data_IF_787747396763
#
_entry.id   IF_787747396763
#
_cell.length_a   1.000
_cell.length_b   1.000
_cell.length_c   1.000
_cell.angle_alpha   90.00
_cell.angle_beta   90.00
_cell.angle_gamma   90.00
#
_symmetry.space_group_name_H-M   'P 1'
#
loop_
_entity.id
_entity.type
_entity.pdbx_description
1 polymer ?
#
# COMPACT_ATOMS: atom_id res chain seq x y z
N UNK A 1 61.16 -7.09 -41.91
CA UNK A 1 59.98 -7.00 -41.74
C UNK A 1 58.99 -7.40 -41.55
N UNK A 2 58.87 -8.55 -42.39
CA UNK A 2 57.50 -9.49 -42.62
C UNK A 2 57.55 -10.73 -41.21
N UNK A 3 58.66 -10.87 -40.51
CA UNK A 3 58.33 -11.98 -39.48
C UNK A 3 58.28 -11.49 -38.48
N UNK A 4 57.93 -10.11 -38.04
CA UNK A 4 57.40 -9.55 -37.14
C UNK A 4 55.98 -9.30 -37.42
N UNK A 5 55.11 -9.37 -38.54
CA UNK A 5 53.80 -9.29 -38.95
C UNK A 5 53.28 -10.36 -39.09
N UNK A 6 53.80 -11.39 -39.03
CA UNK A 6 53.30 -13.22 -39.07
C UNK A 6 53.39 -13.63 -37.45
N UNK A 7 54.39 -13.25 -36.81
CA UNK A 7 54.23 -12.98 -35.31
C UNK A 7 52.97 -12.54 -34.39
N UNK A 8 52.57 -11.22 -35.03
CA UNK A 8 51.19 -10.02 -34.34
C UNK A 8 50.27 -11.08 -35.03
N UNK A 9 50.28 -11.63 -36.15
CA UNK A 9 49.35 -12.54 -37.23
C UNK A 9 48.49 -13.29 -35.96
N UNK A 10 49.79 -14.45 -35.89
CA UNK A 10 49.29 -15.43 -35.03
C UNK A 10 48.76 -15.31 -33.78
N UNK A 11 49.44 -14.21 -32.90
CA UNK A 11 48.68 -13.72 -31.78
C UNK A 11 47.29 -13.19 -31.97
N UNK A 12 47.11 -12.89 -32.98
CA UNK A 12 45.91 -11.88 -33.29
C UNK A 12 44.24 -13.34 -33.51
N UNK A 13 44.99 -14.11 -34.40
CA UNK A 13 44.11 -15.57 -34.28
C UNK A 13 43.46 -16.25 -33.06
N UNK A 14 44.53 -16.55 -31.79
CA UNK A 14 44.16 -16.70 -30.43
C UNK A 14 43.78 -15.62 -29.70
N UNK A 15 43.15 -14.64 -30.48
CA UNK A 15 42.08 -13.83 -29.45
C UNK A 15 40.59 -14.14 -29.56
N UNK A 16 40.93 -14.61 -30.88
CA UNK A 16 39.07 -15.21 -31.67
C UNK A 16 38.39 -16.04 -30.23
N UNK A 17 39.26 -17.16 -29.72
CA UNK A 17 38.42 -18.29 -29.07
C UNK A 17 38.82 -17.42 -27.53
N UNK A 18 39.25 -17.23 -27.25
CA UNK A 18 39.63 -15.97 -25.86
C UNK A 18 38.36 -15.06 -25.46
N UNK A 19 37.16 -14.74 -27.19
CA UNK A 19 36.55 -14.04 -27.21
C UNK A 19 35.23 -14.69 -26.76
N UNK A 20 34.97 -15.86 -27.13
CA UNK A 20 33.62 -16.84 -27.43
C UNK A 20 33.24 -16.99 -25.85
N UNK A 21 34.24 -17.25 -25.16
CA UNK A 21 34.15 -17.92 -23.60
C UNK A 21 34.28 -17.00 -22.76
N UNK A 22 34.69 -15.64 -23.02
CA UNK A 22 34.60 -14.46 -22.31
C UNK A 22 33.21 -13.81 -22.54
N UNK A 23 32.31 -13.68 -23.68
CA UNK A 23 31.18 -13.41 -24.18
C UNK A 23 30.06 -14.73 -23.31
N UNK A 24 30.73 -15.75 -23.31
CA UNK A 24 29.57 -16.88 -22.89
C UNK A 24 29.29 -16.55 -21.16
N UNK A 25 30.65 -16.39 -20.52
CA UNK A 25 30.77 -15.81 -19.21
C UNK A 25 29.80 -14.53 -18.87
N UNK A 26 29.86 -13.55 -19.51
CA UNK A 26 28.87 -12.16 -19.27
C UNK A 26 27.76 -12.57 -19.71
N UNK A 27 27.34 -13.43 -20.91
CA UNK A 27 25.95 -13.69 -20.95
C UNK A 27 25.22 -14.98 -19.93
N UNK A 28 26.06 -15.63 -19.21
CA UNK A 28 25.73 -16.04 -18.20
C UNK A 28 25.99 -15.77 -16.64
N UNK A 29 26.24 -14.39 -16.75
CA UNK A 29 26.54 -13.30 -15.71
C UNK A 29 25.09 -12.61 -15.89
N UNK A 30 24.64 -12.03 -16.88
CA UNK A 30 23.42 -10.74 -17.08
C UNK A 30 22.48 -12.20 -16.99
N UNK A 31 22.43 -13.11 -17.43
CA UNK A 31 21.17 -14.23 -17.18
C UNK A 31 20.67 -14.32 -15.75
N UNK A 32 22.01 -14.60 -15.11
CA UNK A 32 21.89 -14.95 -13.64
C UNK A 32 21.51 -13.64 -12.96
N UNK A 33 21.81 -12.36 -13.43
CA UNK A 33 21.42 -11.32 -12.83
C UNK A 33 20.20 -11.00 -13.00
N UNK A 34 19.91 -11.14 -14.60
CA UNK A 34 18.63 -11.15 -14.78
C UNK A 34 16.99 -12.24 -13.39
N UNK A 35 17.33 -12.80 -13.68
CA UNK A 35 16.68 -13.89 -12.96
C UNK A 35 16.55 -13.74 -11.62
N UNK A 36 17.71 -13.37 -10.93
CA UNK A 36 17.55 -12.67 -9.98
C UNK A 36 16.75 -11.26 -9.19
N UNK A 37 16.92 -10.37 -10.78
CA UNK A 37 16.50 -9.34 -10.37
C UNK A 37 14.51 -9.60 -10.40
N UNK A 38 14.37 -10.73 -11.47
CA UNK A 38 12.63 -11.36 -11.66
C UNK A 38 12.48 -11.82 -10.33
N UNK A 39 13.25 -12.61 -9.82
CA UNK A 39 12.61 -13.16 -8.75
C UNK A 39 12.89 -12.04 -7.57
N UNK A 40 13.51 -11.06 -7.35
CA UNK A 40 13.31 -10.17 -6.31
C UNK A 40 12.00 -9.43 -6.85
N UNK A 41 11.86 -9.09 -7.77
CA UNK A 41 10.57 -8.32 -8.34
C UNK A 41 9.65 -8.95 -7.95
N UNK A 42 9.26 -10.74 -8.03
CA UNK A 42 8.38 -11.31 -7.45
C UNK A 42 7.75 -11.40 -6.12
N UNK A 43 9.28 -11.34 -5.82
CA UNK A 43 9.34 -11.31 -3.74
C UNK A 43 8.29 -10.26 -3.44
N UNK A 44 9.14 -9.02 -3.83
CA UNK A 44 8.22 -7.48 -3.91
C UNK A 44 7.03 -7.56 -3.92
N UNK A 45 6.51 -7.99 -5.18
CA UNK A 45 4.61 -8.38 -5.81
C UNK A 45 4.39 -8.66 -4.60
N UNK A 46 4.35 -9.89 -3.96
CA UNK A 46 3.93 -10.76 -2.68
C UNK A 46 4.11 -10.24 -1.98
N UNK A 47 4.93 -9.35 -1.41
CA UNK A 47 5.11 -8.96 -0.18
C UNK A 47 4.47 -7.58 -0.28
N UNK A 48 3.98 -7.12 -1.10
CA UNK A 48 3.18 -5.85 -1.38
C UNK A 48 1.92 -6.33 -1.51
N UNK A 49 1.43 -6.92 -2.26
CA UNK A 49 -0.05 -7.55 -1.62
C UNK A 49 -0.33 -8.39 -0.72
N UNK A 50 0.77 -9.21 0.45
CA UNK A 50 0.08 -9.57 1.75
C UNK A 50 -0.04 -7.63 2.46
N UNK A 51 0.64 -6.79 2.32
CA UNK A 51 0.59 -5.61 3.42
C UNK A 51 -0.46 -4.95 3.15
N UNK A 52 -0.38 -5.04 1.82
CA UNK A 52 -1.73 -4.27 1.35
C UNK A 52 -3.30 -5.01 1.61
N UNK A 53 -3.38 -6.46 1.91
CA UNK A 53 -4.57 -6.92 2.52
C UNK A 53 -4.70 -6.86 3.95
N UNK A 54 -3.44 -6.93 4.62
CA UNK A 54 -3.40 -6.53 6.32
C UNK A 54 -3.73 -5.10 6.35
N UNK A 55 -3.23 -4.32 5.39
CA UNK A 55 -3.84 -2.61 5.72
C UNK A 55 -5.49 -2.45 5.54
N UNK A 56 -6.44 -3.31 4.38
CA UNK A 56 -7.08 -3.64 4.28
C UNK A 56 -8.22 -4.11 5.52
N UNK A 57 -7.66 -5.05 5.96
CA UNK A 57 -8.21 -5.70 7.33
C UNK A 57 -8.15 -4.70 8.67
N UNK A 58 -7.08 -3.76 8.67
CA UNK A 58 -6.91 -3.14 9.74
C UNK A 58 -8.06 -1.73 9.71
N UNK A 59 -7.96 -1.14 8.46
CA UNK A 59 -8.99 -0.05 7.49
C UNK A 59 -10.42 -0.63 8.05
N UNK A 60 -10.91 -2.04 7.54
CA UNK A 60 -12.24 -2.27 8.01
C UNK A 60 -11.99 -2.44 9.36
N UNK A 61 -11.45 -2.79 10.67
CA UNK A 61 -11.98 -3.20 11.19
C UNK A 61 -11.75 -1.71 12.20
N UNK A 62 -10.57 -0.58 12.05
CA UNK A 62 -11.42 0.72 12.50
C UNK A 62 -12.17 1.18 12.34
N UNK A 63 -12.86 1.17 10.87
CA UNK A 63 -14.17 1.63 10.66
C UNK A 63 -15.31 1.01 11.45
N UNK A 64 -15.21 -0.72 11.98
CA UNK A 64 -15.98 -0.28 12.73
C UNK A 64 -15.67 -0.50 14.00
N UNK A 65 -14.87 -0.27 14.65
CA UNK A 65 -14.85 0.40 15.87
C UNK A 65 -15.71 1.77 16.00
N UNK A 66 -14.83 2.49 14.77
CA UNK A 66 -15.27 3.88 14.51
C UNK A 66 -17.12 4.04 14.48
N UNK A 67 -17.52 2.81 14.21
CA UNK A 67 -18.91 2.63 14.10
C UNK A 67 -19.94 2.05 15.56
N UNK A 68 -19.09 1.33 16.35
CA UNK A 68 -19.19 1.02 17.83
C UNK A 68 -19.13 2.14 18.43
N UNK A 69 -17.90 2.87 18.39
CA UNK A 69 -17.72 4.14 19.49
C UNK A 69 -19.24 5.24 19.28
N UNK A 70 -19.63 5.42 17.92
CA UNK A 70 -20.15 6.47 17.58
C UNK A 70 -21.67 5.90 17.86
N UNK A 71 -21.53 4.61 18.08
CA UNK A 71 -23.37 4.20 17.73
C UNK A 71 -24.03 3.58 19.72
N UNK A 72 -25.01 4.33 19.98
CA UNK A 72 -25.87 3.66 21.49
C UNK A 72 -26.29 2.47 21.54
N UNK A 73 -25.59 1.84 21.87
CA UNK A 73 -25.59 -0.04 22.34
C UNK A 73 -27.65 -0.44 22.49
N UNK A 74 -27.81 0.58 23.01
CA UNK A 74 -29.32 -0.03 23.59
C UNK A 74 -30.43 0.42 22.65
N UNK A 75 -30.23 1.55 21.78
CA UNK A 75 -30.83 1.90 20.75
C UNK A 75 -30.43 2.12 19.23
N UNK A 76 -29.64 1.59 19.37
CA UNK A 76 -28.66 1.52 18.08
C UNK A 76 -28.92 2.86 16.83
N UNK A 77 -29.13 4.07 17.89
CA UNK A 77 -28.96 5.26 16.68
C UNK A 77 -27.51 6.03 17.26
N UNK A 78 -27.02 7.33 16.81
CA UNK A 78 -26.24 7.56 17.08
C UNK A 78 -25.75 7.92 18.74
N UNK A 79 -25.05 7.72 19.56
CA UNK A 79 -24.79 8.27 20.45
C UNK A 79 -24.41 10.10 20.60
N UNK A 80 -25.15 10.46 22.06
CA UNK A 80 -24.41 11.57 22.57
C UNK A 80 -23.05 12.42 21.92
N UNK A 81 -21.70 11.41 21.81
CA UNK A 81 -20.62 11.58 21.19
C UNK A 81 -20.62 11.84 19.69
N UNK A 82 -21.17 11.02 18.95
CA UNK A 82 -21.55 11.35 17.52
C UNK A 82 -22.30 12.34 16.94
N UNK A 83 -23.27 12.81 17.82
CA UNK A 83 -24.07 13.87 17.82
C UNK A 83 -23.09 14.78 18.24
N UNK A 84 -22.17 15.53 19.21
CA UNK A 84 -21.47 16.33 19.31
C UNK A 84 -20.70 16.76 18.35
N UNK A 85 -20.01 16.13 17.80
CA UNK A 85 -18.89 15.79 16.54
C UNK A 85 -20.10 16.12 15.09
N UNK A 86 -21.22 15.49 15.10
CA UNK A 86 -21.81 16.66 14.21
C UNK A 86 -22.25 17.81 14.06
N UNK A 87 -22.52 18.48 14.99
CA UNK A 87 -23.14 19.54 15.49
C UNK A 87 -21.82 20.67 15.42
N UNK A 88 -20.92 20.05 16.08
CA UNK A 88 -19.57 21.22 16.13
C UNK A 88 -19.47 20.97 14.14
N UNK A 89 -19.11 20.12 13.49
CA UNK A 89 -19.04 19.86 12.29
C UNK A 89 -20.02 20.83 11.52
N UNK A 90 -21.23 20.56 11.69
CA UNK A 90 -22.29 21.71 10.94
C UNK A 90 -21.70 23.41 10.98
N UNK A 91 -22.04 23.66 12.42
CA UNK A 91 -21.49 25.08 12.46
C UNK A 91 -20.17 25.81 12.67
N UNK A 92 -19.28 24.84 12.31
CA UNK A 92 -17.86 25.06 11.60
C UNK A 92 -17.89 25.70 9.92
N UNK A 93 -18.82 25.77 9.53
CA UNK A 93 -19.78 25.71 7.70
C UNK A 93 -20.41 26.94 8.10
N UNK A 94 -19.99 28.61 7.70
CA UNK A 94 -20.63 29.65 7.15
C UNK A 94 -22.26 29.42 6.72
N UNK A 95 -22.24 28.25 5.70
CA UNK A 95 -23.33 27.96 5.08
C UNK A 95 -24.53 26.86 5.89
N UNK A 96 -23.66 25.74 6.91
CA UNK A 96 -24.23 25.27 7.45
C UNK A 96 -25.47 25.98 8.72
N UNK A 97 -24.90 27.08 9.74
CA UNK A 97 -25.72 28.03 10.29
C UNK A 97 -27.39 28.03 9.60
N UNK A 98 -27.57 28.73 8.68
CA UNK A 98 -28.04 29.30 7.91
C UNK A 98 -29.66 28.34 7.61
N UNK A 99 -29.36 26.80 7.58
CA UNK A 99 -30.34 25.74 7.11
C UNK A 99 -30.57 24.37 7.74
N UNK A 100 -30.54 24.35 9.24
CA UNK A 100 -30.25 23.22 9.78
C UNK A 100 -31.32 24.15 11.04
N UNK A 101 -32.30 22.64 11.66
CA UNK A 101 -33.17 22.57 12.34
C UNK A 101 -32.78 21.13 13.88
N UNK A 102 -32.88 22.21 15.25
CA UNK A 102 -32.47 20.90 15.81
C UNK A 102 -34.24 20.49 16.78
N UNK A 103 -34.09 19.20 17.00
CA UNK A 103 -35.04 19.05 17.68
C UNK A 103 -35.09 17.84 18.65
N UNK A 104 -35.39 18.12 20.06
CA UNK A 104 -35.01 17.60 21.18
C UNK A 104 -36.57 16.60 21.61
N UNK A 105 -36.59 15.54 22.13
CA UNK A 105 -37.38 14.39 22.23
C UNK A 105 -37.06 13.98 23.65
N UNK A 106 -37.94 14.19 24.95
CA UNK A 106 -37.82 13.74 25.99
C UNK A 106 -39.07 12.59 26.54
N UNK A 107 -39.02 11.75 27.31
CA UNK A 107 -39.72 10.29 27.43
C UNK A 107 -40.09 11.30 29.12
N UNK A 108 -41.71 11.39 28.83
CA UNK A 108 -42.04 11.65 29.94
C UNK A 108 -42.41 10.68 31.04
N UNK A 109 -42.40 11.41 32.31
CA UNK A 109 -42.24 9.88 33.62
C UNK A 109 -41.52 8.70 33.36
N UNK A 110 -40.43 8.52 32.62
CA UNK A 110 -39.74 7.80 32.86
C UNK A 110 -38.86 7.03 34.03
N UNK A 111 -38.68 8.17 35.62
CA UNK A 111 -38.22 7.47 36.55
C UNK A 111 -39.15 6.83 36.80
N UNK A 112 -41.08 6.10 36.49
CA UNK A 112 -42.00 5.49 37.11
C UNK A 112 -42.02 3.95 36.51
N UNK A 113 -40.96 4.25 35.38
CA UNK A 113 -40.78 2.88 34.70
C UNK A 113 -39.76 2.07 34.77
N UNK A 114 -38.94 2.83 35.42
CA UNK A 114 -37.66 2.24 35.86
C UNK A 114 -37.31 1.91 37.40
#
# INVERSE_FOLDING_TARGET
>A
YGRILDETSSGLTNRSLLSQDLLQKIANAMTIATNSTIDHGRQIASTLSDKTAELESVKSKLEEYKRLADTDPLTQIWNRRAFDKEITRIYNSNKGILFNALVLVVIDRFKDIN
#
